data_IF_818923695522
#
_entry.id   IF_818923695522
#
_cell.length_a   1.000
_cell.length_b   1.000
_cell.length_c   1.000
_cell.angle_alpha   90.00
_cell.angle_beta   90.00
_cell.angle_gamma   90.00
#
_symmetry.space_group_name_H-M   'P 1'
#
loop_
_entity.id
_entity.type
_entity.pdbx_description
1 polymer ?
#
# COMPACT_ATOMS: atom_id res chain seq x y z
N UNK A 1 -25.16 13.78 -0.99
CA UNK A 1 -25.89 14.40 -0.26
C UNK A 1 -24.52 14.20 0.80
N UNK A 2 -23.76 15.16 1.31
CA UNK A 2 -22.88 15.41 2.25
C UNK A 2 -23.14 15.73 4.13
N UNK A 3 -22.59 15.03 4.92
CA UNK A 3 -22.92 15.48 6.06
C UNK A 3 -21.59 15.37 7.00
N UNK A 4 -21.34 16.72 7.70
CA UNK A 4 -20.40 16.86 8.79
C UNK A 4 -20.80 16.54 10.05
N UNK A 5 -20.24 15.51 11.32
CA UNK A 5 -20.80 15.12 12.27
C UNK A 5 -19.83 15.37 13.08
N UNK A 6 -20.09 15.09 14.40
CA UNK A 6 -18.64 15.10 15.42
C UNK A 6 -18.00 13.83 15.41
N UNK A 7 -18.49 12.90 14.65
CA UNK A 7 -18.10 11.37 14.41
C UNK A 7 -17.34 11.41 13.05
N UNK A 8 -17.68 11.78 12.04
CA UNK A 8 -16.68 12.13 10.80
C UNK A 8 -17.55 12.42 9.59
N UNK A 9 -17.22 12.48 8.48
CA UNK A 9 -17.73 13.00 7.70
C UNK A 9 -19.11 11.53 6.99
N UNK A 10 -19.90 11.57 7.04
CA UNK A 10 -20.85 11.00 5.47
C UNK A 10 -21.33 11.29 4.23
N UNK A 11 -20.61 10.38 3.56
CA UNK A 11 -21.13 10.84 1.59
C UNK A 11 -22.52 10.19 1.12
N UNK A 12 -22.89 10.65 0.72
CA UNK A 12 -23.80 9.83 0.00
C UNK A 12 -24.16 9.63 -1.46
N UNK A 13 -24.02 9.23 -2.82
CA UNK A 13 -23.78 9.12 -3.62
C UNK A 13 -25.05 8.11 -4.29
N UNK A 14 -25.89 8.89 -5.11
CA UNK A 14 -27.21 7.74 -5.60
C UNK A 14 -26.73 6.64 -6.63
N UNK A 15 -26.86 5.57 -6.76
CA UNK A 15 -26.86 4.43 -7.86
C UNK A 15 -28.00 4.11 -8.33
N UNK A 16 -27.90 3.97 -10.10
CA UNK A 16 -28.99 3.88 -10.87
C UNK A 16 -29.23 2.01 -10.63
N UNK A 17 -29.88 1.29 -11.28
CA UNK A 17 -30.57 -0.46 -11.13
C UNK A 17 -29.23 -0.83 -11.36
N UNK A 18 -28.82 -0.72 -12.54
CA UNK A 18 -27.60 -1.25 -13.58
C UNK A 18 -26.89 -0.37 -13.39
N UNK A 19 -26.13 0.46 -12.45
CA UNK A 19 -24.99 0.95 -12.56
C UNK A 19 -23.94 -0.19 -11.77
N UNK A 20 -23.34 -0.06 -12.49
CA UNK A 20 -21.79 -1.20 -11.70
C UNK A 20 -20.39 -0.17 -11.59
N UNK A 21 -20.14 -0.54 -10.17
CA UNK A 21 -18.73 0.56 -9.97
C UNK A 21 -17.79 -0.58 -9.81
N UNK A 22 -16.70 0.34 -10.23
CA UNK A 22 -14.95 -0.45 -10.22
C UNK A 22 -14.31 0.14 -10.11
N UNK A 23 -12.86 0.25 -8.85
CA UNK A 23 -11.80 0.63 -8.11
C UNK A 23 -11.38 -0.02 -7.23
N UNK A 24 -11.45 1.32 -6.06
CA UNK A 24 -10.73 0.60 -4.97
C UNK A 24 -9.28 0.43 -4.73
N UNK A 25 -8.65 0.58 -5.90
CA UNK A 25 -7.52 -0.28 -5.88
C UNK A 25 -6.81 -1.37 -6.20
N UNK A 26 -6.13 -2.12 -6.32
CA UNK A 26 -5.79 -3.30 -6.13
C UNK A 26 -6.77 -4.22 -5.32
N UNK A 27 -8.03 -5.12 -6.26
CA UNK A 27 -8.82 -5.92 -5.50
C UNK A 27 -8.94 -7.42 -6.10
N UNK A 28 -8.54 -8.14 -5.58
CA UNK A 28 -8.12 -9.72 -5.20
C UNK A 28 -9.86 -10.67 -5.72
N UNK A 29 -11.36 -10.41 -5.22
CA UNK A 29 -12.42 -11.37 -5.17
C UNK A 29 -12.56 -11.08 -6.67
N UNK A 30 -13.21 -9.71 -6.57
CA UNK A 30 -14.15 -9.56 -7.81
C UNK A 30 -13.70 -8.48 -8.38
N UNK A 31 -13.58 -8.41 -9.47
CA UNK A 31 -13.91 -6.99 -10.24
C UNK A 31 -14.83 -6.29 -10.05
N UNK A 32 -16.22 -6.37 -10.14
CA UNK A 32 -17.12 -5.32 -9.62
C UNK A 32 -17.38 -5.58 -8.02
N UNK A 33 -17.72 -3.83 -7.84
CA UNK A 33 -17.93 -3.82 -6.59
C UNK A 33 -19.00 -3.77 -5.86
N UNK A 34 -20.17 -3.31 -6.64
CA UNK A 34 -21.30 -3.12 -6.25
C UNK A 34 -22.24 -4.48 -5.67
N UNK A 35 -23.10 -3.96 -4.56
CA UNK A 35 -22.98 -4.77 -3.81
C UNK A 35 -22.08 -4.70 -1.96
N UNK A 36 -21.05 -4.49 -2.24
CA UNK A 36 -19.88 -5.06 -1.69
C UNK A 36 -19.49 -3.53 -0.83
N UNK A 37 -19.33 -4.13 0.65
CA UNK A 37 -18.21 -3.42 1.67
C UNK A 37 -17.02 -3.17 1.14
N UNK A 38 -16.30 -2.11 0.89
CA UNK A 38 -14.98 -2.18 1.01
C UNK A 38 -14.41 -0.64 1.97
N UNK A 39 -13.18 -1.30 2.25
CA UNK A 39 -12.35 -0.33 3.37
C UNK A 39 -10.77 -0.20 2.64
N UNK A 40 -10.48 0.19 2.10
CA UNK A 40 -9.38 0.26 0.96
C UNK A 40 -8.48 0.73 1.94
N UNK A 41 -7.93 -0.25 2.86
CA UNK A 41 -6.95 0.09 3.55
C UNK A 41 -5.28 -0.61 3.41
N UNK A 42 -4.24 -0.50 3.17
CA UNK A 42 -3.32 -0.62 2.67
C UNK A 42 -2.76 -1.81 3.77
N UNK A 43 -2.29 -3.12 3.42
CA UNK A 43 -2.40 -4.16 3.88
C UNK A 43 -2.14 -5.29 2.92
N UNK A 44 -0.86 -6.09 3.24
CA UNK A 44 -0.57 -7.20 2.24
C UNK A 44 -1.14 -8.70 3.02
N UNK A 45 -2.25 -8.81 3.28
CA UNK A 45 -3.39 -9.45 3.76
C UNK A 45 -4.59 -9.59 2.62
N UNK A 46 -4.53 -10.15 0.94
CA UNK A 46 -5.31 -10.30 0.62
C UNK A 46 -6.76 -11.27 0.59
N UNK A 47 -6.51 -11.84 1.52
CA UNK A 47 -7.52 -12.78 2.22
C UNK A 47 -9.16 -12.10 2.93
N UNK A 48 -8.48 -11.02 3.03
CA UNK A 48 -10.17 -10.01 3.52
C UNK A 48 -10.53 -9.79 2.96
N UNK A 49 -11.81 -10.01 2.36
CA UNK A 49 -13.12 -9.61 1.47
C UNK A 49 -13.41 -8.10 1.88
N UNK A 50 -12.62 -7.68 3.06
CA UNK A 50 -13.06 -5.83 3.17
C UNK A 50 -12.39 -4.98 2.29
N UNK A 51 -11.64 -5.06 1.31
CA UNK A 51 -11.05 -4.37 0.58
C UNK A 51 -9.96 -3.64 0.68
N UNK A 52 -9.08 -4.50 1.46
CA UNK A 52 -7.60 -4.51 2.16
C UNK A 52 -6.83 -5.12 1.24
N UNK A 53 -5.70 -4.05 0.83
CA UNK A 53 -4.67 -4.04 -0.09
C UNK A 53 -3.38 -4.10 -0.12
N UNK A 54 -2.42 -4.38 -0.83
CA UNK A 54 -1.05 -3.59 -1.24
C UNK A 54 -1.35 -2.22 -2.09
N UNK A 55 -2.38 -1.55 -2.65
CA UNK A 55 -2.41 -0.39 -3.60
C UNK A 55 -3.87 -0.04 -3.24
N UNK A 56 -4.29 0.23 -2.00
CA UNK A 56 -5.72 1.02 -1.56
C UNK A 56 -5.68 2.16 -2.30
N UNK A 57 -7.14 2.71 -2.57
CA UNK A 57 -7.02 4.08 -3.16
C UNK A 57 -8.56 4.01 -2.59
N UNK A 58 -9.14 5.07 -2.30
CA UNK A 58 -10.25 5.87 -2.50
C UNK A 58 -11.17 6.01 -3.37
N UNK A 59 -11.05 5.48 -4.58
CA UNK A 59 -11.41 5.80 -5.55
C UNK A 59 -12.41 4.84 -6.66
N UNK A 60 -13.38 5.11 -7.08
CA UNK A 60 -14.31 4.23 -7.65
C UNK A 60 -14.48 4.87 -8.92
N UNK A 61 -15.31 4.22 -9.85
CA UNK A 61 -15.56 4.71 -11.57
C UNK A 61 -17.16 4.05 -11.50
N UNK A 62 -17.66 4.73 -11.89
CA UNK A 62 -19.38 4.11 -12.41
C UNK A 62 -19.43 3.44 -14.13
N UNK A 63 -19.73 2.92 -14.05
CA UNK A 63 -20.61 2.86 -15.76
C UNK A 63 -21.24 3.95 -16.57
N UNK A 64 -21.65 5.00 -15.69
CA UNK A 64 -22.67 6.30 -15.53
C UNK A 64 -21.54 7.07 -16.22
N UNK A 65 -20.25 6.87 -16.39
CA UNK A 65 -19.24 7.68 -16.86
C UNK A 65 -18.89 9.46 -15.95
N UNK A 66 -19.07 8.26 -14.48
CA UNK A 66 -18.49 9.20 -13.38
C UNK A 66 -17.06 8.71 -12.49
N UNK A 67 -16.51 8.98 -11.81
CA UNK A 67 -15.72 8.30 -10.65
C UNK A 67 -15.88 9.53 -9.35
N UNK A 68 -15.62 8.96 -8.41
CA UNK A 68 -15.23 9.97 -6.81
C UNK A 68 -14.15 9.14 -6.37
N UNK A 69 -13.19 10.51 -6.24
CA UNK A 69 -12.22 10.13 -5.26
C UNK A 69 -12.43 11.18 -3.57
N UNK A 70 -12.32 10.72 -3.30
CA UNK A 70 -12.32 10.64 -1.55
C UNK A 70 -10.80 11.16 -1.19
N UNK A 71 -10.33 12.26 -1.53
CA UNK A 71 -8.77 12.89 -1.06
C UNK A 71 -8.62 12.72 0.65
N UNK A 72 -8.43 11.62 1.07
CA UNK A 72 -8.17 11.56 2.60
C UNK A 72 -7.15 10.32 2.73
N UNK A 73 -6.03 10.64 3.80
CA UNK A 73 -5.26 8.99 4.52
C UNK A 73 -6.37 8.75 5.52
N UNK A 74 -7.61 8.88 5.93
CA UNK A 74 -8.44 8.27 7.12
C UNK A 74 -8.40 7.05 6.15
N UNK A 75 -9.02 6.01 7.09
CA UNK A 75 -10.19 4.79 6.57
C UNK A 75 -11.13 4.97 6.57
N UNK A 76 -11.78 4.91 5.28
CA UNK A 76 -12.91 5.40 4.12
C UNK A 76 -12.84 3.62 4.53
N UNK A 77 -14.76 3.75 4.62
CA UNK A 77 -15.83 2.79 4.63
C UNK A 77 -16.56 2.92 3.71
N UNK A 78 -16.83 1.91 2.46
CA UNK A 78 -17.11 2.19 1.21
C UNK A 78 -18.58 1.06 1.11
N UNK A 79 -19.67 1.77 1.24
CA UNK A 79 -20.95 0.79 0.95
C UNK A 79 -21.30 0.97 -0.20
N UNK A 80 -21.23 0.03 -1.01
CA UNK A 80 -21.32 0.15 -2.41
C UNK A 80 -22.89 -0.41 -3.05
N UNK A 81 -23.69 0.26 -2.33
CA UNK A 81 -25.39 -0.42 -2.91
C UNK A 81 -25.49 -1.48 -1.63
N UNK A 82 -24.82 -1.93 -0.62
CA UNK A 82 -24.90 -2.52 0.57
C UNK A 82 -25.24 -2.24 1.80
N UNK A 83 -26.10 -3.10 2.52
CA UNK A 83 -26.77 -2.31 3.58
C UNK A 83 -27.62 -1.31 4.16
N UNK A 84 -28.44 -0.93 2.88
CA UNK A 84 -29.73 -0.14 2.98
C UNK A 84 -30.75 -1.36 3.57
N UNK A 85 -30.69 -1.02 4.75
CA UNK A 85 -31.67 -1.25 5.07
C UNK A 85 -33.37 -0.98 4.74
N UNK A 86 -33.61 -1.32 3.90
CA UNK A 86 -35.12 -0.32 3.34
C UNK A 86 -36.11 -0.97 4.17
N UNK A 87 -37.26 0.42 4.42
CA UNK A 87 -38.47 -0.01 5.44
C UNK A 87 -38.98 -1.36 5.42
N UNK A 88 -38.50 -1.81 4.22
CA UNK A 88 -39.34 -3.24 3.64
C UNK A 88 -38.68 -4.61 4.81
N UNK A 89 -37.36 -4.28 4.52
CA UNK A 89 -36.08 -5.50 5.24
C UNK A 89 -36.53 -4.89 6.72
N UNK A 90 -36.88 -3.62 7.26
CA UNK A 90 -36.84 -3.82 8.66
C UNK A 90 -38.33 -4.43 9.24
N UNK A 91 -39.33 -4.55 7.86
CA UNK A 91 -40.58 -4.46 8.69
C UNK A 91 -40.34 -6.93 8.47
N UNK A 92 -39.96 -7.29 7.35
CA UNK A 92 -39.10 -8.45 7.17
C UNK A 92 -38.22 -8.70 8.45
N UNK A 93 -37.54 -8.24 8.62
CA UNK A 93 -36.61 -8.47 10.03
C UNK A 93 -37.39 -8.63 11.80
N UNK A 94 -38.47 -7.64 11.57
CA UNK A 94 -39.47 -7.35 12.65
C UNK A 94 -40.28 -8.52 12.88
N UNK A 95 -40.66 -9.60 11.78
CA UNK A 95 -41.49 -10.50 11.73
C UNK A 95 -40.50 -12.15 11.67
N UNK A 96 -39.51 -11.78 10.95
CA UNK A 96 -38.70 -13.02 11.04
C UNK A 96 -37.52 -13.62 12.66
N UNK A 97 -37.55 -11.64 13.38
CA UNK A 97 -37.29 -12.31 14.64
C UNK A 97 -37.57 -12.78 15.18
N UNK A 98 -38.88 -13.35 14.93
CA UNK A 98 -40.18 -14.29 15.97
C UNK A 98 -39.73 -15.84 15.68
N UNK A 99 -39.01 -16.00 14.68
CA UNK A 99 -38.89 -17.56 14.95
C UNK A 99 -37.09 -17.96 14.15
N UNK A 100 -36.04 -16.91 14.31
CA UNK A 100 -34.54 -17.74 13.75
C UNK A 100 -34.02 -16.96 15.20
N UNK A 101 -33.02 -18.06 15.69
CA UNK A 101 -31.53 -17.76 16.30
C UNK A 101 -30.88 -17.25 14.86
N UNK A 102 -30.55 -15.84 15.18
CA UNK A 102 -29.75 -15.10 14.24
C UNK A 102 -28.62 -16.18 13.98
N UNK A 103 -27.44 -16.40 13.11
CA UNK A 103 -26.72 -17.33 12.87
C UNK A 103 -25.74 -15.70 12.62
N UNK A 104 -24.49 -16.07 13.22
CA UNK A 104 -23.55 -15.25 12.54
C UNK A 104 -23.55 -14.91 11.51
N UNK A 105 -23.26 -15.64 10.14
CA UNK A 105 -23.22 -15.43 9.21
C UNK A 105 -24.72 -14.42 8.55
N UNK A 106 -25.94 -14.68 9.29
CA UNK A 106 -26.85 -13.37 8.74
C UNK A 106 -26.62 -12.00 9.17
N UNK A 107 -25.94 -11.97 10.07
CA UNK A 107 -25.02 -10.49 10.78
C UNK A 107 -24.34 -9.98 9.29
N UNK A 108 -23.47 -10.99 8.84
CA UNK A 108 -22.65 -10.46 7.72
C UNK A 108 -23.33 -10.70 6.48
N UNK A 109 -24.17 -11.12 6.18
CA UNK A 109 -24.89 -11.47 5.05
C UNK A 109 -25.24 -9.83 4.39
N UNK A 110 -24.39 -9.32 3.13
CA UNK A 110 -24.67 -8.22 2.50
C UNK A 110 -25.57 -8.49 1.97
N UNK A 111 -26.94 -7.54 2.10
CA UNK A 111 -28.02 -7.47 0.98
C UNK A 111 -28.10 -6.53 0.08
N UNK A 112 -28.06 -6.74 -1.15
CA UNK A 112 -27.28 -6.10 -2.63
C UNK A 112 -28.56 -5.40 -3.00
N UNK A 113 -29.18 -4.97 -2.48
CA UNK A 113 -30.23 -3.63 -3.30
C UNK A 113 -30.51 -2.28 -2.69
N UNK A 114 -29.22 -2.13 -2.24
CA UNK A 114 -29.16 -0.73 -2.13
C UNK A 114 -28.91 0.43 -3.48
N UNK A 115 -29.27 1.53 -3.76
CA UNK A 115 -29.40 1.78 -4.48
C UNK A 115 -28.76 3.63 -4.47
N UNK A 116 -27.76 3.53 -3.67
CA UNK A 116 -26.63 4.27 -3.09
C UNK A 116 -25.29 3.55 -2.67
N UNK A 117 -23.89 4.52 -3.13
CA UNK A 117 -23.02 4.50 -2.11
C UNK A 117 -23.05 5.02 -0.99
N UNK A 118 -22.72 4.75 0.28
CA UNK A 118 -22.63 5.29 1.68
C UNK A 118 -20.81 5.36 1.58
N UNK A 119 -19.96 6.33 1.73
CA UNK A 119 -19.21 6.72 2.28
C UNK A 119 -18.77 7.17 4.00
N UNK A 120 -18.29 6.71 4.38
CA UNK A 120 -18.08 6.68 6.12
C UNK A 120 -16.58 7.19 5.88
N UNK A 121 -16.37 8.71 6.68
CA UNK A 121 -14.53 8.84 7.08
C UNK A 121 -14.86 9.24 8.25
N UNK A 122 -14.46 8.46 9.01
CA UNK A 122 -14.32 8.64 10.94
C UNK A 122 -13.55 9.34 11.35
N UNK A 123 -13.56 10.36 12.05
CA UNK A 123 -13.06 11.34 12.50
C UNK A 123 -12.70 12.90 11.86
N UNK A 124 -13.01 12.61 10.43
CA UNK A 124 -12.97 13.98 9.61
C UNK A 124 -13.37 15.18 9.64
N UNK A 125 -13.08 16.27 10.18
CA UNK A 125 -13.72 17.51 10.07
C UNK A 125 -14.37 18.39 9.53
N UNK A 126 -14.03 17.81 7.86
CA UNK A 126 -14.04 18.07 6.68
C UNK A 126 -13.65 16.90 5.48
N UNK A 127 -14.12 16.96 4.71
CA UNK A 127 -13.38 16.41 3.25
C UNK A 127 -13.23 16.60 1.98
N UNK A 128 -12.38 16.97 1.18
CA UNK A 128 -12.39 17.14 -0.64
C UNK A 128 -12.53 15.83 -0.96
N UNK A 129 -13.63 16.04 -2.25
CA UNK A 129 -14.29 14.87 -2.93
C UNK A 129 -14.34 15.62 -4.55
N UNK A 130 -13.13 14.83 -5.16
CA UNK A 130 -13.42 15.07 -6.74
C UNK A 130 -14.14 14.14 -7.47
N UNK A 131 -15.04 15.00 -7.93
CA UNK A 131 -15.89 14.20 -9.09
C UNK A 131 -15.23 14.22 -10.27
N UNK A 132 -15.06 12.90 -10.79
CA UNK A 132 -14.15 12.97 -12.16
C UNK A 132 -15.61 12.74 -13.51
N UNK A 133 -15.72 13.36 -14.26
CA UNK A 133 -16.80 12.76 -15.03
C UNK A 133 -15.80 12.77 -16.66
N UNK A 134 -16.35 11.46 -17.09
CA UNK A 134 -15.98 11.16 -19.04
C UNK A 134 -16.82 10.67 -19.66
N UNK A 135 -17.30 10.44 -20.76
CA UNK A 135 -18.21 10.06 -21.53
C UNK A 135 -18.35 8.51 -21.50
N UNK A 136 -16.92 7.81 -21.06
CA UNK A 136 -16.87 6.42 -20.92
C UNK A 136 -15.78 6.25 -19.59
N UNK A 137 -16.21 4.58 -18.71
CA UNK A 137 -15.16 4.70 -18.31
C UNK A 137 -13.67 4.82 -18.20
N UNK A 138 -13.49 4.65 -19.23
CA UNK A 138 -11.94 4.53 -19.21
C UNK A 138 -11.14 6.45 -19.19
N UNK A 139 -12.47 6.81 -19.97
CA UNK A 139 -11.74 8.46 -19.68
C UNK A 139 -12.35 8.95 -18.38
N UNK A 140 -12.85 8.43 -17.75
CA UNK A 140 -12.54 8.91 -16.33
C UNK A 140 -11.32 8.27 -15.56
N UNK A 141 -10.90 7.13 -15.93
CA UNK A 141 -9.60 6.21 -15.45
C UNK A 141 -8.49 7.26 -15.97
N UNK A 142 -8.46 7.84 -17.16
CA UNK A 142 -7.60 8.50 -17.48
C UNK A 142 -7.22 9.76 -16.80
N UNK A 143 -8.87 10.95 -16.76
CA UNK A 143 -8.91 11.69 -15.86
C UNK A 143 -8.19 11.86 -14.38
N UNK A 144 -8.57 10.48 -14.18
CA UNK A 144 -8.28 10.40 -12.53
C UNK A 144 -6.54 10.03 -12.71
N UNK A 145 -6.34 9.42 -13.43
CA UNK A 145 -4.64 8.90 -14.00
C UNK A 145 -3.65 10.73 -13.67
N UNK A 146 -4.43 11.33 -14.61
CA UNK A 146 -3.46 12.97 -14.68
C UNK A 146 -3.67 13.69 -13.31
N UNK A 147 -5.23 13.20 -12.70
CA UNK A 147 -4.85 14.23 -11.30
C UNK A 147 -4.17 13.78 -10.22
N UNK A 148 -4.16 12.17 -10.35
CA UNK A 148 -2.96 11.93 -9.48
C UNK A 148 -1.70 11.80 -10.11
N UNK A 149 -1.23 12.55 -10.81
CA UNK A 149 0.11 12.75 -10.70
C UNK A 149 0.61 12.11 -12.25
N UNK A 150 -0.44 11.29 -12.98
CA UNK A 150 -0.06 10.34 -14.04
C UNK A 150 0.75 9.35 -13.76
N UNK A 151 1.44 8.81 -15.06
CA UNK A 151 1.48 7.37 -15.16
C UNK A 151 3.25 7.94 -15.39
N UNK A 152 4.26 6.79 -14.55
CA UNK A 152 5.74 7.00 -15.27
C UNK A 152 6.32 5.95 -16.01
N UNK A 153 7.05 6.65 -16.99
CA UNK A 153 7.72 5.63 -17.67
C UNK A 153 8.82 5.30 -17.52
N UNK A 154 8.92 3.55 -17.05
CA UNK A 154 9.99 2.61 -16.73
C UNK A 154 11.01 2.87 -17.92
N UNK A 155 12.17 2.81 -17.43
CA UNK A 155 13.41 2.62 -18.51
C UNK A 155 13.20 1.09 -18.85
N UNK A 156 13.74 0.92 -20.25
CA UNK A 156 13.63 -0.38 -21.04
C UNK A 156 14.05 -1.94 -20.06
N UNK A 157 15.15 -1.50 -18.92
CA UNK A 157 15.82 -2.74 -18.50
C UNK A 157 14.68 -2.77 -17.15
N UNK A 158 13.93 -1.90 -16.64
CA UNK A 158 12.97 -2.16 -15.60
C UNK A 158 11.64 -2.80 -16.25
N UNK A 159 11.36 -3.04 -17.38
CA UNK A 159 10.11 -3.69 -18.22
C UNK A 159 10.77 -5.24 -18.08
N UNK A 160 12.52 -5.63 -17.90
CA UNK A 160 12.82 -7.26 -18.37
C UNK A 160 12.64 -7.58 -17.06
N UNK A 161 13.51 -8.95 -17.44
CA UNK A 161 13.47 -10.62 -16.42
C UNK A 161 14.57 -9.20 -15.14
N UNK A 162 13.71 -9.45 -13.89
CA UNK A 162 14.34 -9.03 -12.49
C UNK A 162 14.54 -10.83 -11.85
N UNK A 163 15.82 -11.17 -11.47
CA UNK A 163 15.84 -13.10 -10.94
C UNK A 163 15.99 -11.82 -9.66
N UNK A 164 15.04 -12.08 -8.47
CA UNK A 164 15.40 -12.44 -6.76
C UNK A 164 16.15 -13.27 -6.38
N UNK A 165 17.44 -12.81 -5.33
CA UNK A 165 18.39 -13.96 -4.80
C UNK A 165 17.92 -14.21 -3.68
N UNK A 166 17.98 -15.55 -2.98
CA UNK A 166 17.21 -15.32 -1.48
C UNK A 166 17.58 -14.81 -0.86
N UNK A 167 16.96 -14.19 0.50
CA UNK A 167 17.76 -13.79 1.83
C UNK A 167 18.82 -14.15 2.12
N UNK A 168 19.24 -15.57 2.36
CA UNK A 168 20.80 -16.26 2.71
C UNK A 168 21.77 -16.06 1.56
N UNK A 169 21.50 -15.49 0.15
CA UNK A 169 22.66 -15.26 -0.33
C UNK A 169 23.97 -14.64 -0.17
N UNK A 170 24.95 -14.96 -0.72
CA UNK A 170 26.53 -14.28 -0.47
C UNK A 170 26.88 -13.31 -1.68
N UNK A 171 27.76 -12.63 -1.60
CA UNK A 171 28.50 -12.33 -3.16
C UNK A 171 28.65 -13.32 -4.09
N UNK A 172 29.29 -14.39 -3.32
CA UNK A 172 29.65 -15.59 -4.78
C UNK A 172 28.25 -16.18 -4.80
N UNK A 173 27.37 -16.14 -4.56
CA UNK A 173 26.15 -16.81 -4.63
C UNK A 173 25.51 -16.16 -5.76
N UNK A 174 25.45 -14.32 -5.88
CA UNK A 174 25.09 -13.47 -6.66
C UNK A 174 26.06 -13.63 -8.16
N UNK A 175 27.11 -13.60 -8.12
CA UNK A 175 28.06 -13.80 -9.56
C UNK A 175 27.90 -15.08 -9.64
N UNK A 176 27.64 -16.45 -9.00
CA UNK A 176 27.29 -17.65 -10.06
C UNK A 176 26.22 -17.12 -10.51
N UNK A 177 24.54 -16.95 -9.88
CA UNK A 177 23.59 -16.52 -10.99
C UNK A 177 24.04 -15.40 -12.16
N UNK A 178 24.47 -14.49 -11.89
CA UNK A 178 25.17 -13.27 -13.17
C UNK A 178 25.58 -14.41 -14.16
N UNK A 179 26.76 -15.09 -13.80
CA UNK A 179 27.64 -16.22 -14.43
C UNK A 179 26.24 -16.79 -14.98
N UNK A 180 25.70 -17.85 -15.11
CA UNK A 180 24.81 -18.60 -15.10
C UNK A 180 23.69 -17.97 -15.91
N UNK A 181 22.86 -16.77 -15.89
CA UNK A 181 22.43 -16.21 -17.20
C UNK A 181 22.83 -16.19 -18.26
N UNK A 182 24.58 -15.52 -18.31
CA UNK A 182 24.86 -15.03 -19.04
C UNK A 182 25.74 -16.51 -20.19
N UNK A 183 25.76 -17.24 -19.59
CA UNK A 183 26.20 -18.80 -20.40
C UNK A 183 25.50 -19.16 -21.07
N UNK A 184 24.17 -19.42 -19.89
CA UNK A 184 22.98 -20.14 -20.58
C UNK A 184 22.10 -19.05 -21.72
N UNK A 185 22.35 -17.80 -22.16
CA UNK A 185 21.84 -16.96 -23.35
C UNK A 185 20.49 -16.83 -22.59
N UNK A 186 20.14 -16.74 -21.05
CA UNK A 186 19.08 -16.15 -20.41
C UNK A 186 19.30 -15.23 -20.44
N UNK A 187 17.97 -14.37 -21.02
CA UNK A 187 17.97 -12.16 -20.79
C UNK A 187 17.73 -12.53 -19.40
N UNK A 188 18.32 -12.08 -18.97
CA UNK A 188 18.41 -11.01 -17.15
C UNK A 188 18.66 -9.52 -17.25
N UNK A 189 17.91 -8.86 -16.88
CA UNK A 189 18.40 -7.10 -16.83
C UNK A 189 18.52 -7.18 -15.55
N UNK A 190 17.79 -7.64 -14.25
CA UNK A 190 17.84 -6.97 -13.08
C UNK A 190 18.61 -8.29 -11.50
N UNK A 191 19.55 -8.46 -11.02
CA UNK A 191 19.20 -8.76 -9.94
C UNK A 191 19.15 -8.02 -8.68
N UNK A 192 18.11 -8.76 -8.08
CA UNK A 192 17.48 -8.02 -7.02
C UNK A 192 18.10 -8.85 -5.53
N UNK A 193 18.62 -8.26 -4.70
CA UNK A 193 19.50 -8.42 -3.24
C UNK A 193 18.20 -8.48 -2.54
N UNK A 194 17.68 -9.91 -2.13
CA UNK A 194 16.92 -9.62 -0.68
C UNK A 194 17.28 -9.17 0.81
N UNK A 195 16.58 -9.03 1.83
CA UNK A 195 17.18 -8.22 3.13
C UNK A 195 18.54 -8.90 4.07
N UNK A 196 19.02 -10.12 3.24
CA UNK A 196 20.62 -10.45 3.43
C UNK A 196 21.34 -9.72 3.00
N UNK A 197 21.62 -8.19 2.19
CA UNK A 197 22.35 -8.08 1.96
C UNK A 197 22.74 -6.66 2.99
N UNK A 198 22.03 -6.48 3.86
CA UNK A 198 21.77 -5.95 5.03
C UNK A 198 23.09 -6.27 6.04
N UNK A 199 23.48 -5.61 7.03
CA UNK A 199 23.75 -6.08 8.58
C UNK A 199 22.46 -6.48 9.44
N UNK A 200 21.19 -5.84 9.17
CA UNK A 200 20.33 -5.79 10.03
C UNK A 200 19.04 -5.45 9.49
N UNK A 201 17.71 -6.43 9.12
CA UNK A 201 16.92 -6.63 8.51
C UNK A 201 15.65 -6.44 8.17
N UNK A 202 15.33 -6.58 10.00
CA UNK A 202 14.22 -6.02 10.85
C UNK A 202 14.32 -5.48 11.90
N UNK A 203 14.54 -4.37 12.35
CA UNK A 203 14.52 -3.16 11.01
C UNK A 203 15.73 -2.77 10.44
N UNK A 204 16.05 -2.21 8.98
CA UNK A 204 16.87 -1.96 8.02
C UNK A 204 17.87 -1.15 8.59
N UNK A 205 19.08 -1.65 8.39
CA UNK A 205 20.11 -0.92 8.53
C UNK A 205 21.04 0.09 8.00
N UNK A 206 20.41 -0.44 6.79
CA UNK A 206 20.86 0.00 5.04
C UNK A 206 22.23 -0.09 5.07
N UNK A 207 23.12 -1.05 5.46
CA UNK A 207 24.69 -1.28 5.94
C UNK A 207 24.61 -2.80 5.03
N UNK A 208 25.65 -2.17 4.08
CA UNK A 208 26.11 -3.90 3.88
C UNK A 208 26.88 -4.76 4.93
N UNK A 209 26.43 -6.18 4.55
CA UNK A 209 26.59 -6.71 5.50
C UNK A 209 28.19 -7.70 5.01
N UNK A 210 29.10 -7.28 5.58
CA UNK A 210 30.64 -7.78 5.45
C UNK A 210 31.07 -8.86 5.60
N UNK A 211 30.38 -9.69 5.99
CA UNK A 211 30.45 -11.44 6.32
C UNK A 211 29.89 -11.63 4.38
N UNK A 212 28.93 -10.92 4.43
CA UNK A 212 28.26 -11.70 2.89
C UNK A 212 28.77 -10.90 1.54
N UNK A 213 28.87 -9.97 1.88
CA UNK A 213 29.33 -9.39 0.49
C UNK A 213 30.74 -8.12 1.00
N UNK A 214 31.91 -9.03 1.11
CA UNK A 214 32.67 -7.94 1.60
C UNK A 214 33.59 -7.00 0.63
N UNK A 215 33.33 -7.77 -0.33
CA UNK A 215 34.07 -6.79 -1.81
C UNK A 215 32.42 -6.67 -2.88
N UNK A 216 31.85 -5.73 -1.87
CA UNK A 216 29.95 -5.38 -2.82
C UNK A 216 30.75 -4.27 -3.72
N UNK A 217 31.67 -3.73 -3.94
CA UNK A 217 31.74 -2.46 -5.17
C UNK A 217 32.30 -3.61 -6.22
N UNK A 218 32.99 -4.23 -6.01
CA UNK A 218 33.76 -5.21 -6.95
C UNK A 218 32.54 -5.89 -7.14
N UNK A 219 32.11 -6.21 -6.82
CA UNK A 219 30.94 -7.12 -7.71
C UNK A 219 29.96 -6.10 -8.30
N UNK A 220 29.60 -5.12 -7.85
CA UNK A 220 28.80 -3.88 -8.57
C UNK A 220 29.23 -4.21 -9.88
N UNK A 221 30.38 -3.34 -9.83
CA UNK A 221 31.32 -3.23 -11.33
C UNK A 221 31.26 -4.09 -12.13
N UNK A 222 31.38 -5.53 -11.33
CA UNK A 222 31.77 -6.85 -12.41
C UNK A 222 30.32 -7.29 -12.85
N UNK A 223 29.36 -6.60 -12.19
CA UNK A 223 27.29 -6.94 -12.35
C UNK A 223 27.07 -5.70 -13.53
N UNK A 224 27.88 -4.80 -13.69
CA UNK A 224 27.27 -3.70 -14.46
C UNK A 224 28.11 -3.92 -15.83
N UNK A 225 29.77 -3.87 -15.58
CA UNK A 225 30.06 -4.79 -16.86
C UNK A 225 29.40 -5.54 -18.13
N UNK A 226 28.53 -6.88 -17.29
CA UNK A 226 28.37 -7.92 -17.73
C UNK A 226 26.35 -6.99 -17.92
N UNK A 227 25.88 -6.21 -17.69
CA UNK A 227 24.88 -5.45 -18.47
C UNK A 227 23.97 -5.47 -17.08
N UNK A 228 24.29 -5.97 -15.60
CA UNK A 228 23.72 -6.28 -15.01
C UNK A 228 22.74 -4.85 -14.10
N UNK A 229 21.65 -4.70 -13.82
CA UNK A 229 21.03 -3.40 -13.00
C UNK A 229 21.20 -4.22 -11.35
N UNK A 230 21.32 -3.47 -10.74
CA UNK A 230 21.42 -4.47 -9.04
C UNK A 230 19.85 -3.33 -8.28
N UNK A 231 19.01 -4.46 -8.32
CA UNK A 231 17.96 -3.59 -7.14
C UNK A 231 18.36 -4.33 -5.32
N UNK A 232 17.73 -3.14 -4.23
CA UNK A 232 18.06 -3.60 -3.34
C UNK A 232 16.88 -3.47 -2.56
N UNK A 233 16.25 -4.60 -1.43
CA UNK A 233 15.66 -4.80 -0.84
C UNK A 233 15.16 -4.07 0.62
N UNK A 234 14.56 -3.24 1.02
CA UNK A 234 14.42 -2.17 2.29
C UNK A 234 13.05 -2.23 2.65
N UNK A 235 12.89 -1.60 3.81
CA UNK A 235 11.76 -0.85 4.00
C UNK A 235 12.05 0.04 4.75
N UNK A 236 10.99 1.18 5.42
CA UNK A 236 11.39 2.59 5.87
C UNK A 236 11.60 2.45 7.41
N UNK A 237 11.59 1.51 8.11
CA UNK A 237 12.32 1.54 9.67
C UNK A 237 13.79 1.28 9.86
N UNK A 238 13.89 2.33 10.73
CA UNK A 238 15.60 2.60 10.97
C UNK A 238 15.73 2.11 11.73
N UNK A 239 16.66 0.69 11.87
CA UNK A 239 17.71 -0.24 12.98
C UNK A 239 18.23 0.97 13.75
N UNK A 240 18.42 0.38 15.06
CA UNK A 240 19.48 1.22 16.14
C UNK A 240 20.72 1.50 15.11
N UNK A 241 21.40 0.57 14.91
CA UNK A 241 22.91 0.57 14.11
C UNK A 241 23.24 1.38 12.56
N UNK A 242 22.02 1.71 11.97
CA UNK A 242 22.02 2.34 11.08
C UNK A 242 22.67 3.83 11.01
N UNK A 243 23.42 3.78 10.41
CA UNK A 243 24.44 5.43 10.12
C UNK A 243 23.22 6.39 10.09
N UNK A 244 22.32 6.57 9.87
CA UNK A 244 21.22 7.46 9.33
C UNK A 244 20.20 7.79 11.00
N UNK A 245 20.18 6.87 11.76
CA UNK A 245 19.50 7.07 13.09
C UNK A 245 19.10 8.13 13.70
N UNK A 246 20.62 8.20 13.95
CA UNK A 246 20.38 9.42 14.89
C UNK A 246 20.24 10.36 14.02
N UNK A 247 20.28 11.17 13.10
CA UNK A 247 20.04 12.21 12.65
C UNK A 247 18.48 12.08 12.41
N UNK A 248 17.69 11.10 12.38
CA UNK A 248 16.45 10.40 12.22
C UNK A 248 15.63 10.67 13.23
N UNK A 249 16.34 10.47 14.11
CA UNK A 249 15.36 10.05 15.66
C UNK A 249 13.89 11.78 15.74
N UNK A 250 14.80 13.13 16.05
CA UNK A 250 13.85 14.14 16.00
C UNK A 250 12.84 14.36 15.03
N UNK A 251 12.94 13.38 13.53
CA UNK A 251 12.34 13.25 12.57
C UNK A 251 10.75 12.36 12.35
N UNK A 252 11.11 11.27 13.94
CA UNK A 252 10.11 10.08 13.11
C UNK A 252 9.52 10.01 14.93
N UNK A 253 8.30 9.23 14.45
CA UNK A 253 7.08 8.87 15.43
C UNK A 253 7.56 8.57 16.75
N UNK A 254 7.01 8.23 18.00
CA UNK A 254 6.90 8.31 19.14
C UNK A 254 6.68 6.79 19.40
N UNK A 255 6.68 5.93 17.91
CA UNK A 255 6.65 4.26 18.00
C UNK A 255 7.23 3.67 17.52
N UNK A 256 8.21 2.52 18.03
CA UNK A 256 9.40 2.01 17.09
C UNK A 256 8.35 0.38 16.83
N UNK A 257 8.95 -0.24 15.31
CA UNK A 257 8.64 -0.66 14.77
C UNK A 257 9.52 -2.35 14.22
N UNK A 258 9.86 -3.02 14.85
CA UNK A 258 10.86 -3.98 14.78
C UNK A 258 11.89 -3.34 15.46
N UNK A 259 11.85 -2.45 16.25
CA UNK A 259 13.03 -1.63 17.26
C UNK A 259 13.30 -0.51 16.42
N UNK A 260 12.84 -0.53 15.21
CA UNK A 260 13.56 0.89 14.29
C UNK A 260 12.62 2.16 14.44
N UNK A 261 13.22 3.04 13.94
CA UNK A 261 11.95 4.14 14.00
C UNK A 261 11.71 4.44 12.83
N UNK A 262 10.32 4.98 12.92
CA UNK A 262 9.39 4.99 11.98
C UNK A 262 9.64 6.84 11.60
N UNK A 263 10.05 6.92 10.44
CA UNK A 263 10.31 8.03 10.12
C UNK A 263 9.57 9.05 9.33
N UNK A 264 9.11 10.43 10.01
CA UNK A 264 8.22 10.78 9.34
C UNK A 264 8.60 12.10 8.40
N UNK A 265 8.47 10.94 6.74
CA UNK A 265 8.64 11.63 5.37
C UNK A 265 7.86 12.65 5.05
N UNK A 266 6.39 12.94 5.78
CA UNK A 266 6.37 14.67 5.49
C UNK A 266 7.16 15.76 6.18
N UNK A 267 8.22 15.68 6.88
CA UNK A 267 8.79 16.34 7.07
C UNK A 267 9.99 16.26 6.37
N UNK A 268 10.10 17.67 5.79
CA UNK A 268 11.45 17.54 4.47
C UNK A 268 13.06 17.23 5.22
N UNK A 269 13.21 17.46 6.06
CA UNK A 269 14.47 16.92 7.08
C UNK A 269 14.71 15.27 7.07
N UNK A 270 13.35 14.43 7.40
CA UNK A 270 13.37 13.42 7.03
C UNK A 270 13.55 12.44 5.85
N UNK A 271 12.73 13.35 5.76
CA UNK A 271 12.90 12.79 3.75
C UNK A 271 14.46 13.42 3.23
N UNK A 272 14.99 14.27 3.47
CA UNK A 272 16.15 14.97 2.70
C UNK A 272 17.12 13.55 3.74
N UNK A 273 17.26 13.68 4.78
CA UNK A 273 18.28 12.64 5.33
C UNK A 273 18.42 11.14 4.77
N UNK A 274 17.49 10.78 4.69
CA UNK A 274 17.07 9.02 4.30
C UNK A 274 17.57 9.45 2.54
N UNK A 275 16.67 10.94 1.62
CA UNK A 275 17.41 10.40 0.34
C UNK A 275 18.60 10.62 0.31
N UNK A 276 19.25 11.44 0.95
CA UNK A 276 21.10 11.99 1.09
C UNK A 276 22.01 10.52 0.88
N UNK A 277 21.38 9.74 2.19
CA UNK A 277 21.94 8.77 2.43
C UNK A 277 21.83 7.28 1.05
N UNK A 278 20.36 7.38 0.88
CA UNK A 278 20.38 6.65 -0.56
C UNK A 278 20.72 6.89 -1.85
N UNK A 279 21.51 8.05 -2.13
CA UNK A 279 21.98 8.81 -2.61
C UNK A 279 23.89 7.81 -3.12
N UNK A 280 24.01 7.47 -1.89
CA UNK A 280 25.57 7.03 -1.41
C UNK A 280 25.41 5.58 -2.27
N UNK A 281 24.51 5.34 -1.92
CA UNK A 281 23.92 3.70 -2.39
C UNK A 281 23.84 3.63 -4.04
N UNK A 282 23.14 4.75 -4.44
CA UNK A 282 23.29 4.86 -6.02
C UNK A 282 24.23 4.84 -6.49
N UNK A 283 25.23 5.72 -6.27
CA UNK A 283 26.24 6.16 -6.32
C UNK A 283 27.57 5.15 -6.57
N UNK A 284 27.85 3.96 -5.49
CA UNK A 284 28.13 2.69 -5.61
C UNK A 284 27.47 2.03 -6.49
N UNK A 285 26.20 2.10 -7.39
CA UNK A 285 26.29 1.49 -8.90
C UNK A 285 24.63 0.62 -8.46
N UNK A 286 24.02 1.12 -7.01
CA UNK A 286 22.54 0.72 -7.32
C UNK A 286 21.89 1.18 -7.71
N UNK A 287 20.66 0.42 -8.47
CA UNK A 287 19.95 0.35 -9.77
C UNK A 287 18.47 1.12 -9.47
N UNK A 288 18.22 0.54 -8.21
CA UNK A 288 16.69 0.38 -7.97
C UNK A 288 16.44 -0.05 -6.56
N UNK A 289 15.29 0.02 -5.86
CA UNK A 289 15.01 -0.07 -4.32
C UNK A 289 13.98 -0.80 -4.46
N UNK A 290 13.76 -2.41 -3.56
CA UNK A 290 12.27 -2.73 -3.41
C UNK A 290 11.94 -1.95 -2.05
N UNK A 291 10.75 -1.65 -1.92
CA UNK A 291 10.61 -1.07 -0.98
C UNK A 291 9.24 -1.92 -0.33
N UNK A 292 9.50 -3.25 0.75
CA UNK A 292 8.31 -4.14 1.44
C UNK A 292 8.57 -3.30 2.66
N UNK A 293 6.74 -4.49 3.47
CA UNK A 293 6.30 -4.27 4.34
C UNK A 293 6.19 -2.71 5.04
N UNK A 294 6.00 -1.71 3.79
CA UNK A 294 6.14 -0.63 4.36
C UNK A 294 3.96 -0.56 4.81
N UNK A 295 3.73 -1.10 4.14
CA UNK A 295 1.77 -1.49 4.34
C UNK A 295 2.23 -1.68 6.15
N UNK A 296 3.03 -2.03 6.70
CA UNK A 296 2.81 -2.29 8.08
C UNK A 296 2.22 -3.66 8.75
N UNK A 297 1.95 -4.84 7.79
CA UNK A 297 0.63 -5.97 7.90
C UNK A 297 1.81 -6.38 8.56
N UNK A 298 1.08 -7.13 9.42
CA UNK A 298 1.57 -8.31 10.62
C UNK A 298 0.94 -9.54 9.21
N UNK A 299 2.68 -10.51 8.83
CA UNK A 299 2.10 -11.20 8.14
C UNK A 299 2.25 -13.11 9.04
N UNK A 300 2.32 -12.60 9.95
CA UNK A 300 1.74 -13.99 11.08
C UNK A 300 0.31 -13.80 11.25
N UNK A 301 -0.05 -15.44 10.42
CA UNK A 301 -1.63 -15.51 10.22
C UNK A 301 -1.91 -15.27 11.52
N UNK A 302 -1.94 -15.17 12.62
CA UNK A 302 -2.94 -14.95 13.73
C UNK A 302 -3.34 -13.44 14.02
N UNK A 303 -2.75 -12.14 13.53
CA UNK A 303 -3.47 -10.96 13.52
C UNK A 303 -3.36 -10.27 12.04
N UNK A 304 -3.93 -9.22 11.37
CA UNK A 304 -3.91 -8.33 10.99
C UNK A 304 -3.48 -7.11 11.65
N UNK A 305 -2.71 -7.12 12.51
CA UNK A 305 -2.60 -6.09 13.55
C UNK A 305 -1.14 -5.04 12.93
N UNK A 306 -1.44 -4.04 12.86
CA UNK A 306 -0.82 -2.89 12.84
C UNK A 306 0.92 -2.78 13.40
N UNK A 307 1.84 -2.73 12.63
CA UNK A 307 3.02 -2.87 13.87
C UNK A 307 2.97 -1.61 14.58
N UNK A 308 2.50 -0.37 14.55
CA UNK A 308 2.28 0.36 15.19
C UNK A 308 0.56 0.86 15.79
N UNK A 309 0.58 1.84 16.63
CA UNK A 309 -0.90 2.08 17.14
C UNK A 309 -1.55 3.17 16.34
N UNK A 310 -2.89 2.92 15.96
CA UNK A 310 -3.43 3.92 15.43
C UNK A 310 -3.10 5.86 15.95
N UNK A 311 -2.98 5.84 17.59
CA UNK A 311 -2.59 6.92 18.48
C UNK A 311 -1.26 7.37 18.24
N UNK A 312 -0.31 6.55 17.53
CA UNK A 312 1.24 7.12 17.17
C UNK A 312 1.36 7.97 16.89
N UNK A 313 1.96 9.14 17.36
CA UNK A 313 2.19 10.38 16.79
C UNK A 313 3.73 10.83 16.18
N UNK A 314 3.04 11.93 15.31
CA UNK A 314 4.60 12.31 14.39
C UNK A 314 4.84 13.42 14.68
N UNK A 315 6.02 13.90 14.22
CA UNK A 315 6.52 15.74 14.37
C UNK A 315 5.80 16.25 13.45
N UNK A 316 5.11 15.80 12.27
CA UNK A 316 4.11 16.54 11.80
C UNK A 316 2.65 17.11 12.21
N UNK A 317 2.43 16.20 13.39
CA UNK A 317 1.32 16.10 13.57
C UNK A 317 -0.07 15.09 13.23
N UNK A 318 0.87 14.08 12.17
CA UNK A 318 -0.36 13.43 11.61
C UNK A 318 -0.18 12.05 12.76
N UNK A 319 -1.44 11.34 12.91
CA UNK A 319 -1.72 10.43 13.94
C UNK A 319 -1.31 9.29 12.64
N UNK A 320 -0.95 7.85 13.90
CA UNK A 320 -0.59 6.73 13.18
C UNK A 320 -1.57 6.06 12.38
N UNK A 321 -2.78 6.29 12.29
CA UNK A 321 -3.76 5.63 11.07
C UNK A 321 -3.69 6.80 9.71
N UNK A 322 -3.34 7.54 9.83
CA UNK A 322 -2.78 8.75 8.43
C UNK A 322 -1.66 8.16 7.87
N UNK A 323 -1.04 8.11 9.03
CA UNK A 323 0.57 7.86 8.87
C UNK A 323 1.04 6.72 7.51
N UNK A 324 0.18 5.56 8.34
CA UNK A 324 -0.40 3.73 7.57
C UNK A 324 -0.66 4.37 6.27
N UNK A 325 -1.17 5.23 5.84
CA UNK A 325 -1.79 5.41 4.40
C UNK A 325 -1.13 6.12 3.20
N UNK A 326 0.03 6.99 4.01
CA UNK A 326 0.61 7.97 3.25
C UNK A 326 1.82 7.14 3.02
#
# INVERSE_FOLDING_TARGET
QIKITDRGCLIEVPLEDNEQIYGFGLQFETFGQRGLRKRPIVNDNPLNGLGYTHAPQTFYVSTKGYGILVNTARYTTFLCGSNQKTEHSRQLQAEERKHIATTTEDLYKNRSNGNKVHIDVPGAKGIEVFIITGPEVLDVVKRYNLLSGGGCLPPMWGLGFKYRVKGDATQDSVMRFANYFREKQIPCDVLGLEPGWQTATYSCSYRWSDDRFPRHKEMLDQLQQKGYKVNLWEHAYVHPSSPIRKALEPYSGDFLVWNGLVPDFIQPEAHKIFTDYHRTLIEEGISGFKLDECDNSNISFASATWCFPDMAQFPSGIDGEKMHQV
#
